data_IF_597900862062
#
_entry.id   IF_597900862062
#
_cell.length_a   1.000
_cell.length_b   1.000
_cell.length_c   1.000
_cell.angle_alpha   90.00
_cell.angle_beta   90.00
_cell.angle_gamma   90.00
#
_symmetry.space_group_name_H-M   'P 1'
#
loop_
_entity.id
_entity.type
_entity.pdbx_description
1 polymer ?
#
# COMPACT_ATOMS: atom_id res chain seq x y z
N UNK A 1 9.74 -3.48 17.33
CA UNK A 1 10.58 -4.85 17.03
C UNK A 1 9.80 -5.98 17.74
N UNK A 2 9.66 -6.72 16.92
CA UNK A 2 8.94 -8.18 17.32
C UNK A 2 9.59 -9.43 17.32
N UNK A 3 9.95 -10.37 17.84
CA UNK A 3 10.47 -11.91 18.16
C UNK A 3 9.26 -12.65 18.11
N UNK A 4 9.17 -13.46 17.44
CA UNK A 4 8.12 -14.60 17.67
C UNK A 4 9.21 -15.77 17.54
N UNK A 5 8.83 -16.76 18.81
CA UNK A 5 9.35 -17.98 19.12
C UNK A 5 8.18 -18.87 18.59
N UNK A 6 7.81 -19.39 17.67
CA UNK A 6 6.61 -20.79 17.92
C UNK A 6 7.28 -21.93 17.78
N UNK A 7 7.50 -22.39 18.97
CA UNK A 7 7.83 -24.29 19.46
C UNK A 7 6.61 -25.26 18.89
N UNK A 8 6.65 -25.35 17.72
CA UNK A 8 5.55 -26.36 17.63
C UNK A 8 5.58 -27.71 17.64
N UNK A 9 5.18 -28.15 18.39
CA UNK A 9 5.29 -29.51 18.87
C UNK A 9 4.82 -30.91 17.68
N UNK A 10 5.65 -31.93 17.36
CA UNK A 10 5.31 -32.87 15.95
C UNK A 10 5.59 -32.20 14.92
N UNK A 11 6.02 -32.69 14.12
CA UNK A 11 6.80 -32.78 12.50
C UNK A 11 6.64 -31.79 12.05
N UNK A 12 6.77 -30.37 12.53
CA UNK A 12 7.23 -28.74 11.46
C UNK A 12 7.86 -28.18 12.09
N UNK A 13 8.73 -27.54 11.08
CA UNK A 13 10.20 -26.88 11.20
C UNK A 13 10.17 -25.64 12.09
N UNK A 14 11.43 -25.12 12.61
CA UNK A 14 11.62 -24.30 13.71
C UNK A 14 12.07 -23.03 12.59
N UNK A 15 11.10 -21.82 12.81
CA UNK A 15 12.18 -20.03 12.30
C UNK A 15 12.38 -19.40 13.37
N UNK A 16 12.88 -18.16 13.01
CA UNK A 16 13.27 -17.22 13.58
C UNK A 16 12.63 -16.26 12.69
N UNK A 17 11.99 -15.14 13.06
CA UNK A 17 11.71 -14.02 12.01
C UNK A 17 11.82 -12.63 13.13
N UNK A 18 13.07 -12.04 12.43
CA UNK A 18 12.84 -10.40 12.67
C UNK A 18 12.02 -9.60 12.51
N UNK A 19 11.59 -8.48 12.33
CA UNK A 19 10.80 -6.92 12.02
C UNK A 19 11.50 -6.17 12.65
N UNK A 20 11.20 -5.15 11.83
CA UNK A 20 11.32 -3.94 12.41
C UNK A 20 10.76 -3.07 11.22
N UNK A 21 10.60 -1.23 11.83
CA UNK A 21 9.96 -0.43 11.53
C UNK A 21 10.36 0.91 12.04
N UNK A 22 10.77 1.98 10.74
CA UNK A 22 11.08 3.48 11.50
C UNK A 22 10.15 3.91 10.78
N UNK A 23 9.57 5.14 11.51
CA UNK A 23 8.61 6.00 10.82
C UNK A 23 8.82 7.44 11.82
N UNK A 24 8.85 8.32 10.61
CA UNK A 24 9.50 10.04 10.66
C UNK A 24 8.00 10.64 10.06
N UNK A 25 7.19 11.69 11.34
CA UNK A 25 6.43 12.39 10.46
C UNK A 25 6.78 14.22 10.58
N UNK A 26 6.88 14.87 9.72
CA UNK A 26 7.10 15.96 9.42
C UNK A 26 5.76 17.07 9.94
N UNK A 27 5.79 18.14 10.37
CA UNK A 27 3.75 18.78 10.68
C UNK A 27 4.11 19.60 9.05
N UNK A 28 5.25 19.76 8.22
CA UNK A 28 4.91 19.91 6.87
C UNK A 28 3.98 18.87 6.19
N UNK A 29 3.65 17.99 6.62
CA UNK A 29 2.74 17.56 5.95
C UNK A 29 3.81 16.20 4.86
N UNK A 30 4.99 16.35 5.50
CA UNK A 30 5.91 14.72 4.62
C UNK A 30 6.18 13.59 5.96
N UNK A 31 5.66 12.42 5.77
CA UNK A 31 5.70 10.97 6.35
C UNK A 31 6.44 10.09 5.64
N UNK A 32 7.31 9.68 6.63
CA UNK A 32 8.31 9.22 5.37
C UNK A 32 8.58 7.25 6.99
N UNK A 33 8.16 5.98 5.93
CA UNK A 33 8.49 4.88 7.27
C UNK A 33 9.44 3.88 5.98
N UNK A 34 9.77 2.83 7.22
CA UNK A 34 10.91 2.34 6.21
C UNK A 34 10.30 0.91 7.14
N UNK A 35 10.05 -0.48 6.77
CA UNK A 35 10.25 -1.34 7.17
C UNK A 35 11.00 -2.33 6.57
N UNK A 36 11.71 -3.35 7.11
CA UNK A 36 12.42 -4.65 6.80
C UNK A 36 12.09 -5.87 7.69
N UNK A 37 11.87 -6.99 7.54
CA UNK A 37 11.85 -8.37 7.70
C UNK A 37 12.84 -9.50 7.64
N UNK A 38 13.12 -9.91 7.88
CA UNK A 38 13.66 -11.45 7.80
C UNK A 38 13.08 -12.77 8.80
N UNK A 39 12.91 -13.91 7.34
CA UNK A 39 12.40 -15.24 8.19
C UNK A 39 13.97 -15.94 8.24
N UNK A 40 14.54 -16.65 9.03
CA UNK A 40 15.36 -17.71 8.78
C UNK A 40 14.73 -18.93 9.87
N UNK A 41 14.92 -20.36 8.75
CA UNK A 41 14.06 -21.19 8.87
C UNK A 41 15.13 -22.45 9.51
N UNK A 42 15.66 -23.17 10.02
CA UNK A 42 17.03 -24.20 10.41
C UNK A 42 16.79 -25.18 9.90
N UNK A 43 15.44 -25.75 9.47
CA UNK A 43 15.24 -27.50 8.45
C UNK A 43 15.27 -27.39 7.58
N UNK A 44 15.10 -26.21 6.57
CA UNK A 44 14.83 -26.35 4.91
C UNK A 44 16.06 -25.21 4.19
N UNK A 45 17.08 -24.69 4.60
CA UNK A 45 17.84 -23.51 3.77
C UNK A 45 17.03 -22.80 3.99
N UNK A 46 15.83 -22.36 3.85
CA UNK A 46 14.73 -21.15 3.41
C UNK A 46 15.21 -19.78 4.20
N UNK A 47 15.67 -18.80 3.11
CA UNK A 47 15.67 -17.65 3.56
C UNK A 47 14.87 -16.61 2.90
N UNK A 48 13.93 -16.07 3.94
CA UNK A 48 13.16 -14.69 2.96
C UNK A 48 13.60 -13.66 4.13
N UNK A 49 13.83 -13.03 3.09
CA UNK A 49 13.69 -10.80 3.71
C UNK A 49 13.09 -10.39 2.72
N UNK A 50 12.47 -9.22 3.28
CA UNK A 50 11.81 -8.28 2.71
C UNK A 50 12.12 -6.65 3.07
N UNK A 51 12.35 -5.47 2.46
CA UNK A 51 11.92 -3.90 2.69
C UNK A 51 11.11 -3.62 2.09
N UNK A 52 10.23 -2.61 2.60
CA UNK A 52 9.42 -1.55 2.06
C UNK A 52 9.84 -0.14 2.66
N UNK A 53 9.13 0.95 1.72
CA UNK A 53 9.52 2.20 2.50
C UNK A 53 8.02 2.42 1.64
N UNK A 54 7.70 3.44 2.74
CA UNK A 54 6.54 4.40 2.31
C UNK A 54 7.32 5.78 2.38
N UNK A 55 6.77 6.78 1.36
CA UNK A 55 6.82 7.98 1.41
C UNK A 55 5.46 8.69 1.17
N UNK A 56 5.06 9.89 1.96
CA UNK A 56 3.57 10.71 1.55
C UNK A 56 3.76 11.91 1.96
N UNK A 57 3.56 13.32 0.84
CA UNK A 57 3.56 14.20 1.49
C UNK A 57 2.24 14.70 1.32
N UNK A 58 2.00 15.92 1.96
CA UNK A 58 0.34 16.24 1.72
C UNK A 58 0.66 17.98 1.84
N UNK A 59 0.30 18.63 1.04
CA UNK A 59 0.85 20.00 1.25
C UNK A 59 -0.12 20.99 2.34
N UNK A 60 -1.66 20.45 2.54
CA UNK A 60 -1.94 20.77 3.59
C UNK A 60 -3.10 19.66 4.08
N UNK A 61 -2.88 19.48 5.88
CA UNK A 61 -3.71 19.27 6.59
C UNK A 61 -5.62 18.78 6.03
N UNK A 62 -5.88 19.38 5.10
CA UNK A 62 -7.78 19.65 5.15
C UNK A 62 -7.94 19.04 3.48
N UNK A 63 -6.53 18.46 3.27
CA UNK A 63 -6.72 17.56 2.01
C UNK A 63 -6.45 18.38 0.86
N UNK A 64 -6.57 19.84 1.22
CA UNK A 64 -5.89 20.67 -0.17
C UNK A 64 -4.84 20.52 -0.99
N UNK A 65 -4.19 20.95 -2.33
CA UNK A 65 -3.16 21.06 -2.83
C UNK A 65 -2.77 19.67 -3.12
N UNK A 66 -1.68 19.72 -3.31
CA UNK A 66 -0.32 18.86 -3.79
C UNK A 66 -0.73 17.37 -2.26
N UNK A 67 -1.16 16.33 -3.39
CA UNK A 67 -0.44 15.23 -2.32
C UNK A 67 0.20 14.25 -3.79
N UNK A 68 1.13 13.24 -2.69
CA UNK A 68 1.99 12.55 -3.12
C UNK A 68 2.16 10.95 -2.46
N UNK A 69 2.12 10.06 -3.03
CA UNK A 69 2.74 8.75 -2.04
C UNK A 69 3.49 8.15 -3.20
N UNK A 70 4.44 7.39 -2.37
CA UNK A 70 5.63 6.37 -3.28
C UNK A 70 5.95 5.05 -1.93
N UNK A 71 5.97 4.26 -2.32
CA UNK A 71 5.90 3.02 -2.29
C UNK A 71 6.92 2.10 -2.72
N UNK A 72 8.13 1.70 -2.13
CA UNK A 72 9.14 1.04 -3.14
C UNK A 72 8.93 -0.38 -2.27
N UNK A 73 9.14 -1.32 -2.64
CA UNK A 73 9.26 -3.02 -1.83
C UNK A 73 10.07 -4.15 -2.85
N UNK A 74 11.12 -4.39 -1.76
CA UNK A 74 11.87 -5.28 -2.54
C UNK A 74 11.94 -6.70 -1.71
N UNK A 75 12.35 -7.56 -2.29
CA UNK A 75 11.96 -8.98 -1.47
C UNK A 75 10.60 -9.66 -1.45
N UNK A 76 11.02 -10.40 -0.50
CA UNK A 76 9.89 -11.05 0.07
C UNK A 76 8.44 -10.58 0.85
N UNK A 77 7.91 -9.58 0.21
CA UNK A 77 7.33 -8.77 1.02
C UNK A 77 5.61 -8.65 0.75
N UNK A 78 4.61 -8.45 1.42
CA UNK A 78 3.26 -8.83 0.92
C UNK A 78 2.45 -7.73 -0.39
N UNK A 79 2.04 -8.97 -0.91
CA UNK A 79 1.23 -7.84 -2.46
C UNK A 79 0.46 -7.21 -2.10
N UNK A 80 -0.01 -6.86 -0.18
CA UNK A 80 -1.23 -5.94 0.14
C UNK A 80 -0.38 -4.52 0.73
N UNK A 81 0.17 -4.28 -0.44
CA UNK A 81 0.99 -3.15 -0.24
C UNK A 81 0.32 -1.95 -0.91
N UNK A 82 0.04 -3.01 -2.36
CA UNK A 82 -0.86 -1.96 -3.28
C UNK A 82 -2.43 -1.21 -3.22
N UNK A 83 -2.88 -2.68 -2.86
CA UNK A 83 -4.56 -2.25 -2.49
C UNK A 83 -5.31 -1.23 -0.82
N UNK A 84 -3.86 -0.13 -0.88
CA UNK A 84 -4.32 0.19 0.71
C UNK A 84 -4.12 1.96 0.75
N UNK A 85 -4.48 2.59 -0.74
CA UNK A 85 -3.54 3.54 -0.59
C UNK A 85 -5.25 4.55 -0.19
N UNK A 86 -6.45 4.12 -0.24
CA UNK A 86 -7.83 4.56 0.24
C UNK A 86 -8.71 4.11 1.18
N UNK A 87 -8.15 2.85 1.82
CA UNK A 87 -9.02 2.15 2.76
C UNK A 87 -8.36 2.80 3.84
N UNK A 88 -9.49 2.97 5.36
CA UNK A 88 -9.22 3.64 6.63
C UNK A 88 -8.62 2.16 7.30
N UNK A 89 -7.67 2.43 8.07
CA UNK A 89 -6.59 1.73 9.06
C UNK A 89 -7.17 0.75 9.44
N UNK A 90 -7.48 -0.80 8.43
CA UNK A 90 -7.49 -1.66 8.92
C UNK A 90 -5.91 -1.99 8.90
N UNK A 91 -5.50 -2.67 10.17
CA UNK A 91 -4.38 -3.23 11.03
C UNK A 91 -4.55 -4.60 10.30
N UNK A 92 -3.63 -4.51 9.17
CA UNK A 92 -3.67 -6.32 8.49
C UNK A 92 -3.23 -6.96 9.51
N UNK A 93 -4.21 -8.29 9.52
CA UNK A 93 -3.79 -9.48 10.04
C UNK A 93 -2.42 -10.08 9.44
N UNK A 94 -1.02 -10.19 9.61
CA UNK A 94 -0.06 -11.18 8.97
C UNK A 94 -0.44 -12.86 8.57
N UNK A 95 -1.34 -13.09 7.81
CA UNK A 95 -1.44 -14.17 6.88
C UNK A 95 -0.41 -14.25 5.74
N UNK A 96 0.42 -15.30 5.90
CA UNK A 96 1.18 -16.15 5.13
C UNK A 96 0.21 -16.29 3.98
N UNK A 97 1.05 -15.67 2.73
CA UNK A 97 0.61 -16.41 1.38
C UNK A 97 1.40 -17.16 1.21
N UNK A 98 1.55 -18.80 1.35
CA UNK A 98 2.34 -19.84 1.01
C UNK A 98 1.70 -20.06 -0.51
N UNK A 99 1.75 -19.38 -1.35
CA UNK A 99 1.62 -19.72 -3.04
C UNK A 99 2.31 -19.00 -3.65
N UNK A 100 3.91 -18.30 -3.75
CA UNK A 100 4.58 -18.40 -4.82
C UNK A 100 5.98 -18.73 -4.76
N UNK A 101 5.77 -20.45 -5.34
CA UNK A 101 7.29 -20.63 -5.67
C UNK A 101 7.35 -19.98 -6.95
N UNK A 102 7.75 -18.77 -6.59
CA UNK A 102 9.05 -18.03 -7.72
C UNK A 102 9.97 -17.87 -7.31
N UNK A 103 11.09 -18.09 -7.90
CA UNK A 103 12.82 -17.77 -7.13
C UNK A 103 13.05 -16.63 -7.71
N UNK A 104 12.22 -15.17 -7.65
CA UNK A 104 12.41 -13.87 -8.71
C UNK A 104 11.99 -12.77 -7.41
N UNK A 105 12.84 -12.64 -6.16
CA UNK A 105 13.11 -11.28 -5.62
C UNK A 105 12.45 -10.47 -6.32
N UNK A 106 11.33 -10.00 -6.38
CA UNK A 106 11.04 -9.08 -7.65
C UNK A 106 11.09 -7.48 -6.84
N UNK A 107 11.07 -6.38 -7.64
CA UNK A 107 11.00 -5.00 -7.56
C UNK A 107 9.84 -4.95 -7.51
N UNK A 108 9.06 -4.58 -6.45
CA UNK A 108 7.51 -3.84 -6.68
C UNK A 108 8.08 -2.48 -6.27
N UNK A 109 7.03 -1.51 -7.23
CA UNK A 109 7.05 0.07 -6.96
C UNK A 109 5.80 0.39 -7.17
N UNK A 110 4.87 1.37 -6.12
CA UNK A 110 3.87 2.30 -6.23
C UNK A 110 3.99 3.67 -6.01
N UNK A 111 3.38 4.12 -6.65
CA UNK A 111 3.52 5.84 -6.78
C UNK A 111 1.97 6.56 -6.82
N UNK A 112 1.61 6.99 -6.34
CA UNK A 112 0.40 8.15 -6.62
C UNK A 112 0.58 9.42 -6.63
N UNK A 113 -0.19 10.19 -7.15
CA UNK A 113 0.33 11.65 -7.05
C UNK A 113 -1.56 12.23 -7.41
N UNK A 114 -2.07 13.67 -6.75
CA UNK A 114 -3.18 13.84 -6.64
C UNK A 114 -3.09 15.15 -6.10
N UNK A 115 -4.54 15.79 -6.47
CA UNK A 115 -4.19 17.37 -6.23
C UNK A 115 -5.81 17.80 -5.60
N UNK A 116 -6.05 18.00 -4.12
CA UNK A 116 -7.12 18.07 -3.87
C UNK A 116 -7.79 19.77 -4.19
N UNK A 117 -8.90 20.21 -4.95
CA UNK A 117 -9.76 21.05 -5.17
C UNK A 117 -10.85 21.22 -3.98
N UNK A 118 -10.96 22.65 -4.27
CA UNK A 118 -12.26 22.89 -4.22
C UNK A 118 -13.65 22.35 -5.04
N UNK A 119 -14.40 21.56 -4.12
CA UNK A 119 -15.64 20.57 -5.10
C UNK A 119 -16.47 21.39 -5.70
N UNK A 120 -16.90 20.69 -6.79
CA UNK A 120 -18.18 21.53 -7.65
C UNK A 120 -19.13 22.34 -6.71
N UNK A 121 -19.51 23.69 -7.22
CA UNK A 121 -20.08 24.39 -6.55
C UNK A 121 -20.27 24.38 -5.02
N UNK A 122 -18.82 25.00 -4.53
CA UNK A 122 -18.01 25.30 -3.97
C UNK A 122 -18.33 24.65 -1.99
N UNK A 123 -18.57 23.00 -2.78
CA UNK A 123 -19.34 21.71 -1.96
C UNK A 123 -18.38 20.63 -2.13
N UNK A 124 -17.25 20.80 -0.69
CA UNK A 124 -16.72 19.65 -0.44
C UNK A 124 -14.99 19.46 -1.12
N UNK A 125 -14.40 18.21 -1.28
CA UNK A 125 -13.18 18.30 -2.10
C UNK A 125 -12.93 17.32 -2.95
N UNK A 126 -12.61 17.69 -4.02
CA UNK A 126 -12.59 16.77 -5.32
C UNK A 126 -10.83 16.99 -5.32
N UNK A 127 -10.61 15.69 -5.88
CA UNK A 127 -9.05 14.87 -5.42
C UNK A 127 -9.00 14.46 -7.00
N UNK A 128 -8.69 14.69 -8.26
CA UNK A 128 -8.15 14.23 -8.97
C UNK A 128 -6.99 13.44 -8.83
N UNK A 129 -6.51 12.38 -9.14
CA UNK A 129 -5.19 11.07 -8.92
C UNK A 129 -4.88 10.42 -9.74
N UNK A 130 -3.48 10.33 -10.23
CA UNK A 130 -2.69 9.21 -11.29
C UNK A 130 -2.20 8.82 -10.14
N UNK A 131 -2.10 7.01 -10.83
CA UNK A 131 -1.07 5.94 -10.17
C UNK A 131 -0.84 5.74 -11.18
N UNK A 132 0.82 4.89 -10.92
CA UNK A 132 1.47 3.86 -11.56
C UNK A 132 1.88 2.43 -10.60
N UNK A 133 1.57 1.69 -10.79
CA UNK A 133 2.41 0.20 -10.06
C UNK A 133 3.05 -0.91 -11.10
N UNK A 134 4.30 -1.16 -10.57
CA UNK A 134 5.22 -1.87 -11.21
C UNK A 134 5.18 -2.88 -10.00
N UNK A 135 5.29 -4.04 -10.86
CA UNK A 135 5.54 -5.22 -9.69
C UNK A 135 5.32 -6.58 -10.50
N UNK A 136 6.96 -7.32 -10.52
CA UNK A 136 7.15 -8.61 -10.93
C UNK A 136 7.38 -7.95 -12.47
N UNK A 137 7.97 -7.37 -12.81
CA UNK A 137 7.81 -6.51 -14.52
C UNK A 137 6.88 -6.55 -15.25
N UNK A 138 5.58 -6.73 -14.48
CA UNK A 138 4.04 -6.31 -15.05
C UNK A 138 3.70 -4.28 -14.86
N UNK A 139 3.16 -4.02 -15.67
CA UNK A 139 2.62 -2.73 -15.22
C UNK A 139 1.38 -2.26 -15.23
N UNK A 140 1.17 -1.52 -14.39
CA UNK A 140 -0.47 -0.69 -14.23
C UNK A 140 -0.35 0.32 -13.63
N UNK A 141 -1.01 1.14 -14.77
CA UNK A 141 -1.36 2.40 -14.51
C UNK A 141 -2.95 2.69 -13.64
N UNK A 142 -3.15 3.94 -12.79
CA UNK A 142 -4.93 4.11 -12.68
C UNK A 142 -5.08 5.84 -12.70
N UNK A 143 -6.31 6.15 -13.22
CA UNK A 143 -6.51 7.23 -13.44
C UNK A 143 -7.75 7.55 -12.68
N UNK A 144 -8.31 8.61 -11.74
CA UNK A 144 -9.20 8.77 -10.95
C UNK A 144 -9.75 10.26 -10.26
N UNK A 145 -10.70 10.21 -9.54
CA UNK A 145 -11.49 11.23 -9.42
C UNK A 145 -12.50 10.97 -7.91
N UNK A 146 -11.99 11.33 -6.98
CA UNK A 146 -12.93 10.89 -5.76
C UNK A 146 -13.23 12.95 -5.41
N UNK A 147 -14.52 12.70 -5.07
CA UNK A 147 -15.13 13.57 -4.40
C UNK A 147 -16.14 13.72 -3.30
N UNK A 148 -15.72 14.22 -2.28
CA UNK A 148 -16.22 14.00 -1.17
C UNK A 148 -16.72 15.39 -0.61
N UNK A 149 -18.25 15.22 -0.74
CA UNK A 149 -19.08 16.58 -1.03
C UNK A 149 -19.09 16.86 0.35
N UNK A 150 -19.76 15.41 1.35
CA UNK A 150 -20.15 16.12 3.05
C UNK A 150 -19.53 15.15 4.01
N UNK A 151 -20.06 14.92 4.77
CA UNK A 151 -20.14 13.57 5.66
C UNK A 151 -20.55 12.30 5.37
N UNK A 152 -21.62 12.29 4.33
CA UNK A 152 -22.70 11.46 4.18
C UNK A 152 -22.51 10.63 2.77
N UNK A 153 -22.34 11.73 1.39
CA UNK A 153 -21.75 11.82 0.23
C UNK A 153 -20.74 11.81 -0.24
N UNK A 154 -20.18 10.67 -0.47
CA UNK A 154 -18.38 10.11 -1.49
C UNK A 154 -18.87 9.41 -2.39
N UNK A 155 -17.69 10.11 -3.48
CA UNK A 155 -18.03 9.90 -5.41
C UNK A 155 -16.69 9.25 -5.14
N UNK A 156 -16.63 8.14 -6.04
CA UNK A 156 -15.36 7.69 -6.56
C UNK A 156 -15.03 7.17 -7.90
N UNK A 157 -14.49 7.72 -8.98
CA UNK A 157 -14.06 7.25 -10.44
C UNK A 157 -13.00 6.59 -10.58
N UNK A 158 -12.66 5.65 -10.40
CA UNK A 158 -11.54 5.06 -11.12
C UNK A 158 -11.69 4.47 -12.27
N UNK A 159 -10.22 4.59 -13.56
CA UNK A 159 -9.71 3.98 -14.60
C UNK A 159 -8.59 3.49 -14.27
N UNK A 160 -8.60 2.28 -14.67
CA UNK A 160 -7.41 1.24 -14.38
C UNK A 160 -6.78 0.63 -16.06
N UNK A 161 -5.62 0.66 -15.56
CA UNK A 161 -5.26 -0.08 -17.09
C UNK A 161 -4.00 -0.86 -16.58
N UNK A 162 -4.09 -2.68 -17.02
CA UNK A 162 -3.13 -3.45 -16.93
C UNK A 162 -2.79 -3.75 -18.18
N UNK A 163 -1.46 -4.24 -18.70
CA UNK A 163 -0.91 -5.01 -19.41
C UNK A 163 -1.75 -5.61 -20.32
N UNK A 164 -2.61 -6.68 -19.90
CA UNK A 164 -3.43 -7.22 -20.04
C UNK A 164 -4.97 -6.91 -19.94
N UNK A 165 -5.69 -6.53 -19.58
CA UNK A 165 -6.71 -6.07 -18.95
C UNK A 165 -6.85 -4.20 -18.51
N UNK A 166 -8.16 -4.17 -19.52
CA UNK A 166 -8.58 -2.16 -19.05
C UNK A 166 -10.02 -2.58 -17.74
N UNK A 167 -9.97 -1.76 -17.30
CA UNK A 167 -10.91 -1.69 -16.43
C UNK A 167 -11.40 -0.45 -15.77
N UNK A 168 -12.87 -0.46 -15.79
CA UNK A 168 -13.51 1.38 -15.25
C UNK A 168 -14.55 0.04 -14.09
N UNK A 169 -14.11 1.00 -12.81
CA UNK A 169 -15.17 1.05 -11.82
C UNK A 169 -15.37 2.59 -11.14
N UNK A 170 -16.90 2.20 -10.73
CA UNK A 170 -17.62 3.84 -10.34
C UNK A 170 -18.13 3.13 -8.99
N UNK A 171 -17.64 3.62 -8.35
CA UNK A 171 -18.35 3.43 -6.34
C UNK A 171 -18.64 4.94 -5.83
N UNK A 172 -19.71 4.43 -5.53
CA UNK A 172 -20.79 5.61 -4.85
C UNK A 172 -21.08 4.84 -3.42
N UNK A 173 -20.39 6.12 -1.98
CA UNK A 173 -20.91 5.55 -0.75
C UNK A 173 -21.48 6.71 -0.17
N UNK A 174 -22.29 6.06 0.58
CA UNK A 174 -24.12 6.53 0.92
C UNK A 174 -23.67 6.78 2.50
N UNK A 175 -23.34 7.11 3.61
CA UNK A 175 -23.65 6.93 4.75
C UNK A 175 -25.01 7.70 5.37
N UNK A 176 -25.58 6.68 6.04
CA UNK A 176 -26.81 7.49 6.70
C UNK A 176 -26.45 7.16 8.36
#
# INVERSE_FOLDING_TARGET
>A
MGIRYDGGNTDNGSGIELAGSYRYSDPKGLDVELRGHSLLAHKSNYKEWGVSGLVKYKANSDGKGLWLSLTPAFGDTPDNVADRIWQPLAVTNYTNDEDNNSNSRSLQFNTEIGYGLTGFFDRGLLTPYAGLSIANGKQSYNIGGRWVIDSTLNLNLIGERKEEEDSVQLNFEFKF
#
